data_IF_960597005800
#
_entry.id   IF_960597005800
#
_cell.length_a   1.000
_cell.length_b   1.000
_cell.length_c   1.000
_cell.angle_alpha   90.00
_cell.angle_beta   90.00
_cell.angle_gamma   90.00
#
_symmetry.space_group_name_H-M   'P 1'
#
loop_
_entity.id
_entity.type
_entity.pdbx_description
1 polymer ?
#
# COMPACT_ATOMS: atom_id res chain seq x y z
N UNK A 1 69.85 -22.82 23.34
CA UNK A 1 69.75 -21.85 23.06
C UNK A 1 69.21 -21.99 21.72
N UNK A 2 67.74 -20.90 22.27
CA UNK A 2 67.06 -19.86 21.91
C UNK A 2 67.33 -19.18 20.53
N UNK A 3 66.59 -19.43 19.69
CA UNK A 3 65.87 -17.63 19.53
C UNK A 3 64.82 -18.35 18.20
N UNK A 4 63.55 -17.96 18.35
CA UNK A 4 62.40 -17.48 17.74
C UNK A 4 62.93 -16.48 16.93
N UNK A 5 62.13 -15.85 15.43
CA UNK A 5 61.55 -14.51 15.36
C UNK A 5 60.07 -14.88 14.95
N UNK A 6 59.59 -13.59 15.23
CA UNK A 6 57.75 -13.55 14.91
C UNK A 6 57.54 -13.55 13.13
N UNK A 7 55.87 -13.82 13.44
CA UNK A 7 54.91 -13.17 12.43
C UNK A 7 55.33 -13.23 10.88
N UNK A 8 54.17 -13.29 10.14
CA UNK A 8 53.45 -13.06 9.32
C UNK A 8 52.81 -13.63 8.43
N UNK A 9 51.23 -13.83 9.17
CA UNK A 9 49.85 -13.52 7.83
C UNK A 9 49.57 -14.80 7.10
N UNK A 10 48.59 -15.22 7.58
CA UNK A 10 48.04 -16.17 7.10
C UNK A 10 46.53 -15.17 6.30
N UNK A 11 46.68 -14.94 5.31
CA UNK A 11 45.82 -14.43 3.71
C UNK A 11 44.38 -15.51 3.82
N UNK A 12 43.62 -15.45 4.61
CA UNK A 12 42.29 -15.81 4.73
C UNK A 12 41.26 -15.50 3.45
N UNK A 13 41.49 -16.19 2.49
CA UNK A 13 40.13 -16.03 1.35
C UNK A 13 38.98 -15.67 1.85
N UNK A 14 38.12 -14.56 2.21
CA UNK A 14 36.79 -14.51 2.95
C UNK A 14 35.92 -14.08 1.65
N UNK A 15 35.31 -15.02 0.90
CA UNK A 15 34.34 -15.14 -0.16
C UNK A 15 33.05 -14.34 0.22
N UNK A 16 32.70 -13.47 0.35
CA UNK A 16 31.65 -12.54 0.47
C UNK A 16 30.17 -13.58 0.57
N UNK A 17 29.74 -13.96 1.95
CA UNK A 17 28.69 -14.95 2.02
C UNK A 17 27.61 -13.77 2.39
N UNK A 18 27.55 -12.90 2.39
CA UNK A 18 26.83 -11.28 3.00
C UNK A 18 25.99 -10.53 2.21
N UNK A 19 25.18 -11.13 1.35
CA UNK A 19 24.40 -10.30 0.07
C UNK A 19 22.77 -10.81 -0.25
N UNK A 20 22.48 -12.27 0.22
CA UNK A 20 21.64 -12.97 -0.15
C UNK A 20 20.31 -12.79 1.15
N UNK A 21 20.51 -13.28 2.05
CA UNK A 21 20.01 -13.35 3.38
C UNK A 21 19.37 -11.89 3.35
N UNK A 22 20.06 -10.69 3.03
CA UNK A 22 19.01 -9.31 2.91
C UNK A 22 18.32 -9.22 1.90
N UNK A 23 18.26 -9.76 0.68
CA UNK A 23 17.14 -9.56 -0.19
C UNK A 23 16.55 -10.43 0.00
N UNK A 24 16.63 -11.83 0.42
CA UNK A 24 15.71 -12.69 0.70
C UNK A 24 14.51 -12.13 2.17
N UNK A 25 15.04 -11.42 3.33
CA UNK A 25 14.21 -11.17 4.26
C UNK A 25 13.26 -9.69 3.62
N UNK A 26 14.10 -8.53 2.64
CA UNK A 26 13.33 -8.38 1.67
C UNK A 26 11.96 -8.60 0.84
N UNK A 27 12.25 -9.72 0.47
CA UNK A 27 11.14 -10.68 -0.29
C UNK A 27 9.94 -10.73 0.44
N UNK A 28 9.85 -11.35 2.23
CA UNK A 28 8.56 -11.38 2.94
C UNK A 28 7.94 -10.30 3.83
N UNK A 29 8.61 -9.16 4.27
CA UNK A 29 7.80 -7.90 4.30
C UNK A 29 6.85 -7.26 3.27
N UNK A 30 5.11 -7.84 3.55
CA UNK A 30 4.43 -7.40 2.63
C UNK A 30 3.41 -6.07 2.93
N UNK A 31 4.48 -5.02 2.76
CA UNK A 31 4.17 -3.74 2.95
C UNK A 31 3.90 -3.05 1.15
N UNK A 32 3.36 -1.84 1.56
CA UNK A 32 2.86 -0.60 0.22
C UNK A 32 3.33 -1.29 -0.75
N UNK A 33 5.00 -0.84 -0.66
CA UNK A 33 5.67 -1.10 -1.55
C UNK A 33 5.46 -2.26 -2.75
N UNK A 34 4.91 -3.56 -2.26
CA UNK A 34 4.97 -4.66 -3.34
C UNK A 34 3.78 -4.50 -4.50
N UNK A 35 3.01 -3.67 -3.67
CA UNK A 35 1.49 -3.74 -4.48
C UNK A 35 1.20 -2.61 -4.92
N UNK A 36 1.11 -1.10 -4.65
CA UNK A 36 1.07 0.29 -4.84
C UNK A 36 2.17 0.95 -5.55
N UNK A 37 3.43 0.92 -5.03
CA UNK A 37 4.52 1.68 -5.71
C UNK A 37 5.09 0.58 -6.71
N UNK A 38 4.78 -0.66 -6.51
CA UNK A 38 5.19 -1.34 -8.09
C UNK A 38 4.15 -2.14 -8.33
N UNK A 39 3.85 -2.57 -9.36
CA UNK A 39 2.73 -3.71 -9.97
C UNK A 39 3.23 -4.73 -9.61
N UNK A 40 2.11 -5.26 -8.90
CA UNK A 40 2.18 -6.62 -8.40
C UNK A 40 1.95 -7.89 -9.48
N UNK A 41 2.57 -8.76 -8.82
CA UNK A 41 1.87 -9.89 -10.15
C UNK A 41 0.56 -9.96 -10.28
N UNK A 42 0.46 -10.40 -11.48
CA UNK A 42 -1.18 -10.45 -12.35
C UNK A 42 -2.27 -11.80 -12.40
N UNK A 43 -1.57 -12.28 -10.92
CA UNK A 43 -2.47 -13.11 -10.51
C UNK A 43 -3.38 -13.31 -9.22
N UNK A 44 -4.84 -12.96 -9.67
CA UNK A 44 -5.47 -12.96 -8.06
C UNK A 44 -5.14 -13.00 -6.93
N UNK A 45 -5.16 -14.42 -6.73
CA UNK A 45 -4.74 -14.79 -5.64
C UNK A 45 -3.21 -14.25 -4.49
N UNK A 46 -2.19 -14.21 -5.69
CA UNK A 46 -1.02 -13.37 -4.85
C UNK A 46 -1.41 -11.69 -4.50
N UNK A 47 -1.78 -10.97 -5.33
CA UNK A 47 -2.51 -10.05 -4.89
C UNK A 47 -3.44 -9.85 -3.70
N UNK A 48 -4.31 -11.09 -3.65
CA UNK A 48 -5.06 -10.90 -2.40
C UNK A 48 -4.17 -11.43 -1.08
N UNK A 49 -3.82 -12.26 -1.06
CA UNK A 49 -2.56 -12.64 0.04
C UNK A 49 -1.74 -11.28 0.35
N UNK A 50 -0.82 -10.54 -0.59
CA UNK A 50 -0.25 -9.54 -0.33
C UNK A 50 -0.68 -8.50 0.00
N UNK A 51 -1.83 -8.19 -0.54
CA UNK A 51 -2.70 -6.75 0.23
C UNK A 51 -3.50 -7.09 1.73
N UNK A 52 -3.96 -8.06 1.70
CA UNK A 52 -4.20 -8.62 2.81
C UNK A 52 -3.25 -9.00 4.01
N UNK A 53 -2.01 -9.10 4.00
CA UNK A 53 -1.22 -9.26 4.62
C UNK A 53 -0.50 -7.84 5.21
N UNK A 54 -0.62 -7.11 4.11
CA UNK A 54 0.09 -5.47 4.02
C UNK A 54 -1.98 -4.67 5.26
N UNK A 55 -2.37 -5.13 5.03
CA UNK A 55 -3.65 -4.74 6.05
C UNK A 55 -3.86 -5.18 7.52
N UNK A 56 -3.28 -6.80 7.16
CA UNK A 56 -3.11 -6.97 8.83
C UNK A 56 -2.14 -6.70 9.88
N UNK A 57 -0.91 -6.58 8.95
CA UNK A 57 0.02 -5.83 9.91
C UNK A 57 -0.06 -4.56 9.91
N UNK A 58 -1.02 -4.24 9.44
CA UNK A 58 -1.62 -2.70 9.47
C UNK A 58 -2.77 -2.20 10.99
N UNK A 59 -2.96 -3.42 11.76
CA UNK A 59 -3.83 -3.93 13.15
C UNK A 59 -5.06 -3.74 12.03
N UNK A 60 -5.68 -3.87 11.14
CA UNK A 60 -7.19 -4.20 10.34
C UNK A 60 -7.07 -5.18 11.00
N UNK A 61 -7.48 -5.57 12.00
CA UNK A 61 -8.11 -7.00 12.52
C UNK A 61 -9.50 -7.34 11.53
N UNK A 62 -9.81 -8.57 11.70
CA UNK A 62 -11.24 -9.04 10.95
C UNK A 62 -11.58 -8.34 9.76
N UNK A 63 -10.37 -7.84 8.44
CA UNK A 63 -10.53 -7.24 7.60
C UNK A 63 -9.91 -8.50 6.38
N UNK A 64 -11.05 -9.06 5.37
CA UNK A 64 -10.84 -9.57 4.28
C UNK A 64 -10.70 -9.04 2.65
N UNK A 65 -10.35 -9.16 1.59
CA UNK A 65 -10.32 -8.39 0.50
C UNK A 65 -10.30 -9.42 -0.71
N UNK A 66 -10.34 -10.12 -1.29
CA UNK A 66 -11.39 -10.51 -2.66
C UNK A 66 -10.78 -9.67 -3.71
N UNK A 67 -9.81 -10.47 -5.06
CA UNK A 67 -9.35 -9.39 -5.67
C UNK A 67 -10.46 -9.87 -6.88
N UNK A 68 -10.90 -8.36 -7.52
CA UNK A 68 -12.40 -8.96 -8.07
C UNK A 68 -11.66 -8.70 -9.85
N UNK A 69 -10.12 -7.37 -9.91
CA UNK A 69 -9.26 -7.23 -11.03
C UNK A 69 -8.24 -7.48 -10.86
N UNK A 70 -7.44 -8.16 -11.09
CA UNK A 70 -5.90 -8.47 -11.39
C UNK A 70 -5.17 -7.68 -12.75
N UNK A 71 -5.40 -6.38 -12.91
CA UNK A 71 -5.19 -5.90 -14.34
C UNK A 71 -5.32 -4.25 -13.61
N UNK A 72 -4.37 -3.43 -13.65
CA UNK A 72 -4.49 -2.06 -13.89
C UNK A 72 -5.82 -1.59 -14.16
N UNK A 73 -6.55 -0.45 -13.70
CA UNK A 73 -6.37 -0.11 -12.13
C UNK A 73 -7.07 -1.78 -11.47
N UNK A 74 -6.16 -2.06 -10.52
CA UNK A 74 -6.41 -3.27 -9.71
C UNK A 74 -7.57 -3.14 -8.58
N UNK A 75 -8.36 -4.00 -8.80
CA UNK A 75 -9.85 -4.26 -7.87
C UNK A 75 -10.14 -4.76 -6.41
N UNK A 76 -10.48 -4.90 -5.48
CA UNK A 76 -10.42 -5.97 -4.45
C UNK A 76 -11.67 -5.30 -3.57
N UNK A 77 -12.49 -6.12 -3.51
CA UNK A 77 -14.03 -5.64 -2.57
C UNK A 77 -13.82 -6.79 -1.64
N UNK A 78 -14.32 -6.21 0.01
CA UNK A 78 -14.28 -6.71 0.96
C UNK A 78 -14.51 -6.14 2.31
N UNK A 79 -14.62 -6.39 3.15
CA UNK A 79 -14.93 -6.27 4.29
C UNK A 79 -14.15 -5.68 5.66
N UNK A 80 -14.80 -4.63 6.73
CA UNK A 80 -13.84 -4.41 7.71
C UNK A 80 -14.75 -4.25 8.63
N UNK A 81 -14.81 -5.07 9.94
CA UNK A 81 -15.77 -5.06 11.00
C UNK A 81 -16.98 -3.85 10.94
N UNK A 82 -18.16 -4.90 9.48
CA UNK A 82 -19.22 -4.71 8.99
C UNK A 82 -19.55 -3.24 8.05
N UNK A 83 -18.10 -2.87 7.95
CA UNK A 83 -17.80 -2.09 6.63
C UNK A 83 -17.53 -2.37 5.11
N UNK A 84 -18.55 -2.29 4.36
CA UNK A 84 -18.06 -3.08 3.19
C UNK A 84 -17.33 -2.23 2.27
N UNK A 85 -16.24 -2.76 2.01
CA UNK A 85 -14.82 -1.93 1.39
C UNK A 85 -14.96 -2.30 -0.32
N UNK A 86 -14.60 -1.27 -1.29
CA UNK A 86 -14.18 -1.28 -1.90
C UNK A 86 -12.81 -1.05 -2.54
N UNK A 87 -11.52 -1.51 -2.81
CA UNK A 87 -10.24 -0.34 -2.90
C UNK A 87 -10.38 -0.69 -4.71
N UNK A 88 -9.65 0.50 -5.02
CA UNK A 88 -8.95 0.62 -6.63
C UNK A 88 -8.22 1.00 -6.67
N UNK A 89 -6.78 0.82 -7.55
CA UNK A 89 -5.94 1.32 -7.61
C UNK A 89 -4.82 1.10 -9.00
N UNK A 90 -3.90 2.09 -9.22
CA UNK A 90 -3.30 2.02 -10.05
C UNK A 90 -1.56 2.45 -9.91
N UNK A 91 -1.08 0.73 -9.81
CA UNK A 91 0.19 1.63 -9.05
C UNK A 91 1.30 2.62 -9.30
N UNK A 92 2.17 3.19 -8.53
CA UNK A 92 2.75 4.14 -8.39
C UNK A 92 2.04 5.70 -8.76
N UNK A 93 0.65 5.72 -8.90
CA UNK A 93 -0.28 6.89 -9.37
C UNK A 93 -1.11 6.70 -8.56
N UNK A 94 -2.51 6.17 -8.01
CA UNK A 94 -3.22 6.74 -7.08
C UNK A 94 -3.90 5.33 -6.51
N UNK A 95 -4.77 5.28 -5.40
CA UNK A 95 -5.70 4.46 -4.60
C UNK A 95 -6.73 5.30 -3.93
N UNK A 96 -7.75 4.68 -4.44
CA UNK A 96 -9.09 5.12 -4.14
C UNK A 96 -9.90 4.13 -3.08
N UNK A 97 -10.54 4.34 -1.96
CA UNK A 97 -11.42 3.51 -1.29
C UNK A 97 -12.10 3.57 -0.91
N UNK A 98 -13.47 2.82 -1.30
CA UNK A 98 -15.09 3.25 -1.48
C UNK A 98 -15.32 2.77 -0.35
N UNK A 99 -15.86 3.05 0.98
CA UNK A 99 -16.65 2.56 1.86
C UNK A 99 -17.93 2.71 2.35
N UNK A 100 -18.79 1.83 2.67
CA UNK A 100 -20.34 1.48 2.78
C UNK A 100 -20.24 2.89 4.16
N UNK A 101 -19.71 3.29 4.96
CA UNK A 101 -20.06 4.60 5.88
C UNK A 101 -18.17 5.27 6.21
N UNK A 102 -18.12 6.78 6.62
CA UNK A 102 -17.43 7.33 6.90
C UNK A 102 -16.46 6.90 7.91
N UNK A 103 -14.87 6.20 8.03
CA UNK A 103 -14.49 5.64 9.40
C UNK A 103 -13.11 6.15 9.19
N UNK A 104 -13.03 7.14 10.20
CA UNK A 104 -11.14 7.98 10.37
C UNK A 104 -10.25 6.60 10.80
N UNK A 105 -10.40 5.55 11.24
CA UNK A 105 -9.49 5.10 11.14
C UNK A 105 -9.11 4.11 10.07
N UNK A 106 -9.95 4.05 9.24
CA UNK A 106 -9.88 3.50 7.70
C UNK A 106 -9.01 4.39 6.66
N UNK A 107 -8.94 5.60 6.95
CA UNK A 107 -8.58 6.87 6.45
C UNK A 107 -6.90 7.05 7.33
N UNK A 108 -6.62 6.97 7.97
CA UNK A 108 -5.93 7.24 9.05
C UNK A 108 -4.62 6.02 8.96
N UNK A 109 -5.08 4.93 8.77
CA UNK A 109 -4.49 3.47 8.51
C UNK A 109 -4.02 3.42 7.07
N UNK A 110 -5.10 3.60 6.22
CA UNK A 110 -4.58 3.67 4.64
C UNK A 110 -3.21 5.06 4.29
N UNK A 111 -3.55 5.53 5.28
CA UNK A 111 -2.22 6.84 4.86
C UNK A 111 -0.79 6.72 5.41
N UNK A 112 -1.36 5.43 6.74
CA UNK A 112 0.02 5.37 7.31
C UNK A 112 0.92 4.46 6.51
N UNK A 113 -0.16 2.90 5.91
CA UNK A 113 0.39 1.99 5.15
C UNK A 113 0.94 2.78 3.89
N UNK A 114 0.24 3.47 3.39
CA UNK A 114 0.85 4.55 2.33
C UNK A 114 2.11 5.70 2.27
N UNK A 115 2.30 5.76 3.90
CA UNK A 115 2.87 7.02 4.18
C UNK A 115 3.10 7.99 3.43
N UNK A 116 1.34 8.21 3.25
CA UNK A 116 0.91 9.66 2.44
C UNK A 116 -0.29 9.70 2.86
N UNK A 117 -0.82 11.32 2.91
CA UNK A 117 -2.38 12.27 3.52
C UNK A 117 -2.69 11.78 2.15
N UNK A 118 -3.74 11.60 2.43
CA UNK A 118 -4.78 11.46 0.93
C UNK A 118 -4.89 12.96 0.28
N UNK A 119 -5.45 13.04 -0.75
CA UNK A 119 -5.76 14.10 -1.64
C UNK A 119 -6.72 14.90 -0.98
N UNK A 120 -7.95 14.08 -0.86
CA UNK A 120 -9.15 14.45 -0.90
C UNK A 120 -10.45 13.58 -0.25
N UNK A 121 -11.29 13.76 0.55
CA UNK A 121 -12.58 12.26 0.37
C UNK A 121 -13.51 13.02 0.35
N UNK A 122 -14.61 12.77 -0.37
CA UNK A 122 -15.99 12.81 -0.54
C UNK A 122 -17.37 11.92 -0.18
N UNK A 123 -18.77 12.03 -0.74
CA UNK A 123 -20.11 11.05 -0.14
C UNK A 123 -20.37 11.36 -1.60
N UNK A 124 -20.15 9.57 -2.66
CA UNK A 124 -20.95 10.46 -3.52
C UNK A 124 -22.07 10.06 -3.97
N UNK A 125 -22.65 10.34 -4.72
CA UNK A 125 -23.75 10.35 -4.64
C UNK A 125 -25.51 8.85 -4.30
N UNK A 126 -24.34 7.78 -4.24
CA UNK A 126 -25.19 6.66 -3.68
C UNK A 126 -25.00 6.94 -2.32
N UNK A 127 -24.59 7.98 -1.44
CA UNK A 127 -24.29 7.99 -0.14
C UNK A 127 -22.83 6.90 0.65
N UNK A 128 -22.22 6.66 -0.18
CA UNK A 128 -20.84 5.70 -0.20
C UNK A 128 -19.76 7.28 0.17
N UNK A 129 -18.72 6.56 1.58
CA UNK A 129 -18.02 7.45 1.19
C UNK A 129 -16.48 6.79 0.32
N UNK A 130 -16.11 7.82 -0.17
CA UNK A 130 -14.81 7.53 -0.85
C UNK A 130 -13.67 8.28 -0.13
N UNK A 131 -12.44 8.25 -0.47
CA UNK A 131 -10.78 8.65 -0.12
C UNK A 131 -10.32 8.33 -1.31
N UNK A 132 -9.70 9.08 -1.70
CA UNK A 132 -8.67 9.01 -2.89
C UNK A 132 -7.17 9.59 -2.34
N UNK A 133 -6.00 8.84 -2.80
CA UNK A 133 -4.63 8.81 -2.33
C UNK A 133 -3.90 9.29 -3.83
N UNK A 134 -3.55 10.15 -4.49
CA UNK A 134 -2.18 10.80 -5.62
C UNK A 134 -1.14 10.78 -5.36
N UNK A 135 -0.83 10.20 -6.04
CA UNK A 135 1.05 10.37 -6.16
C UNK A 135 1.46 11.33 -7.58
N UNK A 136 0.43 11.42 -8.56
CA UNK A 136 0.48 12.48 -9.79
C UNK A 136 0.51 13.40 -9.77
N UNK A 137 0.30 14.68 -10.53
CA UNK A 137 -0.45 15.90 -10.75
C UNK A 137 -1.87 15.52 -11.31
N UNK A 138 -2.06 14.35 -12.29
CA UNK A 138 -3.80 14.27 -12.30
C UNK A 138 -4.20 14.03 -11.25
N UNK A 139 -4.18 13.85 -9.90
CA UNK A 139 -4.64 14.31 -8.91
C UNK A 139 -5.76 15.39 -8.60
N UNK A 140 -5.04 16.55 -9.02
CA UNK A 140 -5.52 17.86 -9.23
C UNK A 140 -6.58 17.98 -9.92
N UNK A 141 -6.27 17.69 -11.07
CA UNK A 141 -7.22 17.16 -12.32
C UNK A 141 -8.34 16.77 -11.90
N UNK A 142 -8.34 15.68 -11.24
CA UNK A 142 -9.68 14.89 -10.29
C UNK A 142 -10.10 15.52 -9.56
N UNK A 143 -9.28 15.98 -8.67
CA UNK A 143 -10.39 17.20 -7.42
C UNK A 143 -10.76 18.11 -8.17
N UNK A 144 -10.54 18.98 -9.06
CA UNK A 144 -11.43 19.68 -9.63
C UNK A 144 -12.87 19.27 -10.48
N UNK A 145 -12.64 17.97 -10.89
CA UNK A 145 -13.62 17.40 -11.26
C UNK A 145 -14.93 17.18 -10.68
N UNK A 146 -14.02 16.33 -9.10
CA UNK A 146 -14.83 16.38 -7.80
C UNK A 146 -15.95 17.23 -7.51
N UNK A 147 -14.77 18.31 -7.20
CA UNK A 147 -15.99 19.71 -7.37
C UNK A 147 -16.76 20.41 -8.04
N UNK A 148 -16.64 19.89 -9.30
CA UNK A 148 -17.22 20.11 -10.39
C UNK A 148 -19.00 19.32 -10.12
N UNK A 149 -18.44 18.26 -9.44
CA UNK A 149 -19.93 17.30 -9.37
C UNK A 149 -20.96 17.67 -8.29
N UNK A 150 -22.61 18.52 -8.32
CA UNK A 150 -22.78 18.90 -7.51
C UNK A 150 -23.86 18.06 -6.47
N UNK A 151 -23.85 16.30 -7.44
CA UNK A 151 -24.28 15.05 -6.62
C UNK A 151 -23.24 14.76 -5.33
N UNK A 152 -21.85 15.04 -5.22
CA UNK A 152 -20.97 14.78 -4.54
C UNK A 152 -21.30 15.44 -3.45
N UNK A 153 -21.21 15.27 -2.04
CA UNK A 153 -21.07 15.72 -0.68
C UNK A 153 -19.83 15.75 -0.08
N UNK A 154 -19.86 16.64 0.77
CA UNK A 154 -18.65 16.22 2.35
C UNK A 154 -17.40 16.46 1.47
N UNK A 155 -17.51 16.67 0.42
CA UNK A 155 -15.89 16.87 0.06
C UNK A 155 -14.76 17.67 1.27
N UNK A 156 -13.92 17.18 1.47
CA UNK A 156 -12.91 17.73 2.43
C UNK A 156 -11.78 17.37 1.44
N UNK A 157 -10.71 18.35 1.60
CA UNK A 157 -9.28 18.35 1.14
C UNK A 157 -8.45 18.35 2.48
N UNK A 158 -7.33 17.54 2.22
CA UNK A 158 -6.44 17.14 3.02
C UNK A 158 -5.06 17.90 2.42
N UNK A 159 -4.62 18.84 3.61
CA UNK A 159 -2.86 19.66 3.16
C UNK A 159 -1.96 18.62 3.33
N UNK A 160 -0.87 18.57 2.94
CA UNK A 160 0.14 18.13 2.63
C UNK A 160 1.42 18.85 3.38
#
# INVERSE_FOLDING_TARGET
>A
MLSLPESAIIGYIFGSFATDSAKESAFMATNSRTWFYNEPERRPYYIEERVNHTLWAMRFNNIYMDCVRAEPPFRMEGKWNDIALTMEWVPNTYLRLTASQENKTLVTGFSQMLQMAPLFSYVDENGTFVVEWWRTEEGQKRLQEVQGKPSYTRLKTYKK
#
